data_IF_447887788527
#
_entry.id   IF_447887788527
#
_cell.length_a   1.000
_cell.length_b   1.000
_cell.length_c   1.000
_cell.angle_alpha   90.00
_cell.angle_beta   90.00
_cell.angle_gamma   90.00
#
_symmetry.space_group_name_H-M   'P 1'
#
loop_
_entity.id
_entity.type
_entity.pdbx_description
1 polymer ?
#
# COMPACT_ATOMS: atom_id res chain seq x y z
N UNK A 1 14.15 -4.25 5.12
CA UNK A 1 12.51 -4.04 5.53
C UNK A 1 12.34 -4.11 7.05
N UNK A 2 12.65 -3.49 7.99
CA UNK A 2 12.70 -3.58 9.13
C UNK A 2 11.20 -2.87 9.13
N UNK A 3 10.44 -3.99 10.14
CA UNK A 3 8.68 -3.70 10.82
C UNK A 3 7.59 -3.06 9.72
N UNK A 4 7.36 -3.64 8.41
CA UNK A 4 6.23 -3.35 7.08
C UNK A 4 5.39 -4.45 7.90
N UNK A 5 3.82 -4.27 7.97
CA UNK A 5 3.35 -4.93 8.17
C UNK A 5 2.25 -5.33 6.37
N UNK A 6 2.18 -6.58 6.17
CA UNK A 6 0.96 -6.10 5.01
C UNK A 6 -0.48 -6.70 5.47
N UNK A 7 -1.54 -5.72 5.36
CA UNK A 7 -2.77 -6.04 6.04
C UNK A 7 -3.59 -6.30 4.75
N UNK A 8 -4.88 -7.37 4.93
CA UNK A 8 -5.76 -7.44 3.72
C UNK A 8 -6.85 -6.92 4.20
N UNK A 9 -7.45 -5.92 4.00
CA UNK A 9 -9.10 -5.44 4.01
C UNK A 9 -10.01 -5.80 2.83
N UNK A 10 -11.27 -5.48 3.29
CA UNK A 10 -12.04 -6.17 2.23
C UNK A 10 -12.43 -4.15 1.82
N UNK A 11 -13.11 -2.95 2.44
CA UNK A 11 -12.65 -2.03 1.67
C UNK A 11 -12.55 -0.54 2.38
N UNK A 12 -11.74 0.34 1.90
CA UNK A 12 -11.45 1.19 2.39
C UNK A 12 -12.22 2.01 3.16
N UNK A 13 -11.84 2.84 4.17
CA UNK A 13 -12.54 3.45 4.90
C UNK A 13 -12.50 4.99 4.59
N UNK A 14 -13.81 6.21 4.65
CA UNK A 14 -14.25 7.16 4.32
C UNK A 14 -12.78 7.70 4.58
N UNK A 15 -12.31 7.82 5.71
CA UNK A 15 -10.66 8.29 6.22
C UNK A 15 -9.55 7.86 4.71
N UNK A 16 -9.49 6.47 5.25
CA UNK A 16 -8.54 6.36 4.49
C UNK A 16 -8.84 6.45 2.30
N UNK A 17 -9.90 7.06 2.20
CA UNK A 17 -10.37 7.52 1.08
C UNK A 17 -9.78 9.29 0.87
N UNK A 18 -10.24 9.88 1.92
CA UNK A 18 -9.70 11.29 1.99
C UNK A 18 -9.63 12.15 0.93
N UNK A 19 -11.84 11.68 0.36
CA UNK A 19 -11.92 12.52 -0.53
C UNK A 19 -11.14 11.96 -1.82
N UNK A 20 -10.67 11.10 -2.30
CA UNK A 20 -9.48 10.47 -3.61
C UNK A 20 -11.15 10.37 -4.43
N UNK A 21 -10.73 10.49 -5.88
CA UNK A 21 -11.68 10.29 -6.85
C UNK A 21 -11.29 8.97 -7.41
N UNK A 22 -12.08 8.08 -7.63
CA UNK A 22 -11.43 6.82 -8.17
C UNK A 22 -11.85 5.68 -6.82
N UNK A 23 -10.97 4.16 -7.75
CA UNK A 23 -10.77 2.84 -6.31
C UNK A 23 -9.38 3.29 -5.78
N UNK A 24 -9.44 3.24 -4.49
CA UNK A 24 -7.82 2.36 -3.71
C UNK A 24 -7.85 1.39 -3.93
N UNK A 25 -6.83 0.24 -4.15
CA UNK A 25 -6.87 -0.35 -4.20
C UNK A 25 -5.13 -0.91 -2.93
N UNK A 26 -4.63 0.02 -2.70
CA UNK A 26 -3.69 0.35 -2.12
C UNK A 26 -3.66 1.39 -1.13
N UNK A 27 -2.61 0.79 0.23
CA UNK A 27 -2.50 2.34 0.92
C UNK A 27 -1.10 1.90 2.06
N UNK A 28 -0.23 2.53 1.42
CA UNK A 28 0.90 2.94 2.38
C UNK A 28 0.65 3.66 4.16
N UNK A 29 0.20 3.21 5.13
CA UNK A 29 0.67 4.04 6.26
C UNK A 29 1.21 4.29 6.83
N UNK A 30 2.52 5.11 7.13
CA UNK A 30 3.61 4.94 7.97
C UNK A 30 3.64 5.95 8.99
N UNK A 31 4.41 6.40 10.12
CA UNK A 31 4.81 7.12 11.24
C UNK A 31 5.96 7.76 10.52
N UNK A 32 6.06 8.89 10.39
CA UNK A 32 6.90 9.44 10.36
C UNK A 32 8.35 9.45 10.80
N UNK A 33 9.46 9.49 10.30
CA UNK A 33 11.11 9.20 11.27
C UNK A 33 11.21 10.69 11.90
N UNK A 34 10.43 11.68 11.24
CA UNK A 34 10.72 12.95 12.05
C UNK A 34 10.28 13.16 13.43
N UNK A 35 9.92 12.15 13.74
CA UNK A 35 9.30 12.69 15.36
C UNK A 35 9.96 11.62 16.05
N UNK A 36 10.44 11.16 16.02
CA UNK A 36 11.36 9.74 16.42
C UNK A 36 12.58 10.07 17.46
N UNK A 37 11.76 10.59 18.77
CA UNK A 37 12.70 10.59 19.90
C UNK A 37 13.18 9.18 20.63
N UNK A 38 14.45 8.89 20.91
CA UNK A 38 14.94 7.77 21.19
C UNK A 38 14.20 7.02 22.54
N UNK A 39 13.34 7.68 22.73
CA UNK A 39 12.28 7.51 24.31
C UNK A 39 11.09 6.61 24.05
N UNK A 40 10.67 6.59 22.62
CA UNK A 40 9.32 5.97 22.30
C UNK A 40 9.12 4.67 21.79
N UNK A 41 10.29 3.68 22.12
CA UNK A 41 11.01 2.41 21.71
C UNK A 41 9.73 1.47 22.69
N UNK A 42 8.87 2.28 23.14
CA UNK A 42 7.89 1.23 23.70
C UNK A 42 6.19 1.17 23.36
N UNK A 43 6.49 1.50 21.70
CA UNK A 43 4.80 1.88 21.25
C UNK A 43 4.47 1.97 19.47
N UNK A 44 5.89 1.94 18.94
CA UNK A 44 5.25 2.15 17.60
C UNK A 44 5.45 1.13 16.78
N UNK A 45 3.50 1.65 15.95
CA UNK A 45 3.37 0.80 15.31
C UNK A 45 3.86 0.49 14.09
N UNK A 46 4.15 -1.02 13.60
CA UNK A 46 4.88 -0.69 12.40
C UNK A 46 4.39 -0.03 11.10
N UNK A 47 5.16 0.42 10.10
CA UNK A 47 4.35 0.85 8.87
C UNK A 47 3.14 -0.47 8.38
N UNK A 48 2.58 -0.07 7.95
CA UNK A 48 1.64 -0.62 7.21
C UNK A 48 1.29 -0.65 5.89
N UNK A 49 1.47 -1.54 5.00
CA UNK A 49 0.66 -1.35 3.89
C UNK A 49 -0.60 -2.08 3.75
N UNK A 50 -1.62 -1.79 3.40
CA UNK A 50 -3.14 -2.42 3.10
C UNK A 50 -3.41 -2.14 2.20
N UNK A 51 -3.86 -3.71 1.58
CA UNK A 51 -4.40 -4.20 0.88
C UNK A 51 -5.84 -4.05 0.31
N UNK A 52 -6.67 -3.48 -0.32
CA UNK A 52 -8.03 -3.68 -0.25
C UNK A 52 -8.44 -4.89 -1.60
N UNK A 53 -9.63 -5.81 -0.91
CA UNK A 53 -9.58 -7.42 -1.36
C UNK A 53 -11.26 -6.93 -2.25
N UNK A 54 -11.75 -6.28 -1.74
CA UNK A 54 -13.07 -5.93 -2.77
C UNK A 54 -13.04 -5.16 -3.59
N UNK A 55 -11.90 -3.96 -3.68
CA UNK A 55 -11.82 -3.04 -5.00
C UNK A 55 -11.08 -3.95 -5.97
N UNK A 56 -10.13 -4.73 -5.58
CA UNK A 56 -9.50 -5.96 -6.50
C UNK A 56 -10.48 -6.55 -7.00
N UNK A 57 -10.98 -7.21 -6.29
CA UNK A 57 -11.91 -8.21 -6.72
C UNK A 57 -13.07 -7.74 -8.04
N UNK A 58 -13.23 -6.44 -7.45
CA UNK A 58 -15.14 -5.90 -8.62
C UNK A 58 -13.58 -5.64 -9.79
N UNK A 59 -12.39 -5.37 -10.16
CA UNK A 59 -11.57 -4.91 -10.93
C UNK A 59 -11.13 -6.23 -11.96
N UNK A 60 -10.80 -7.07 -11.09
CA UNK A 60 -10.76 -8.65 -11.74
C UNK A 60 -11.33 -9.19 -12.51
N UNK A 61 -11.35 -9.64 -13.40
CA UNK A 61 -12.27 -10.71 -14.40
C UNK A 61 -12.42 -11.90 -14.21
N UNK A 62 -11.20 -12.53 -13.66
CA UNK A 62 -10.79 -14.05 -13.05
C UNK A 62 -9.52 -14.23 -11.98
N UNK A 63 -9.19 -15.17 -11.54
CA UNK A 63 -8.63 -15.11 -10.20
C UNK A 63 -7.26 -15.15 -10.63
N UNK A 64 -6.59 -15.09 -12.19
CA UNK A 64 -5.23 -14.64 -12.63
C UNK A 64 -5.17 -13.58 -12.48
N UNK A 65 -6.03 -12.67 -13.21
CA UNK A 65 -6.20 -10.85 -13.01
C UNK A 65 -5.89 -10.75 -11.78
N UNK A 66 -6.83 -11.33 -10.84
CA UNK A 66 -6.64 -11.09 -9.42
C UNK A 66 -5.55 -11.06 -8.77
N UNK A 67 -4.53 -12.29 -9.25
CA UNK A 67 -3.27 -12.31 -8.43
C UNK A 67 -2.47 -10.98 -9.36
N UNK A 68 -2.37 -10.60 -10.45
CA UNK A 68 -1.57 -9.79 -11.20
C UNK A 68 -2.03 -8.39 -10.57
N UNK A 69 -2.78 -8.39 -10.14
CA UNK A 69 -3.66 -6.75 -9.47
C UNK A 69 -3.05 -6.74 -8.11
N UNK A 70 -2.77 -7.47 -7.48
CA UNK A 70 -2.68 -7.56 -5.89
C UNK A 70 -0.95 -7.63 -6.10
N UNK A 71 -0.19 -8.25 -6.99
CA UNK A 71 1.55 -8.53 -7.06
C UNK A 71 1.78 -7.07 -7.44
N UNK A 72 0.76 -6.06 -8.43
CA UNK A 72 1.54 -5.27 -8.90
C UNK A 72 0.76 -3.67 -7.77
N UNK A 73 -0.06 -3.93 -6.99
CA UNK A 73 -0.42 -3.11 -6.03
C UNK A 73 0.77 -3.28 -5.06
N UNK A 74 0.66 -4.61 -4.37
CA UNK A 74 2.03 -4.69 -3.15
C UNK A 74 3.27 -4.00 -3.80
N UNK A 75 3.76 -4.15 -5.39
CA UNK A 75 5.23 -3.30 -5.92
C UNK A 75 4.91 -2.37 -5.67
N UNK A 76 4.08 -1.23 -6.08
CA UNK A 76 3.97 -0.31 -5.99
C UNK A 76 3.74 0.62 -4.97
N UNK A 77 2.96 -0.11 -3.52
CA UNK A 77 3.16 0.59 -2.65
C UNK A 77 4.50 0.26 -1.73
N UNK A 78 5.16 -0.93 -2.15
CA UNK A 78 6.60 -1.07 -1.50
C UNK A 78 7.54 -0.20 -2.06
N UNK A 79 7.16 -0.12 -3.27
CA UNK A 79 8.34 1.15 -4.39
C UNK A 79 8.16 2.55 -3.81
N UNK A 80 6.94 3.05 -3.92
CA UNK A 80 6.69 4.41 -3.43
C UNK A 80 7.32 4.81 -1.35
N UNK A 81 7.48 3.65 -0.71
CA UNK A 81 7.76 3.33 0.25
C UNK A 81 9.44 3.37 0.61
N UNK A 82 9.72 2.83 -0.77
CA UNK A 82 11.72 3.24 -0.72
C UNK A 82 12.00 4.46 -1.38
N UNK A 83 11.08 5.51 -2.24
CA UNK A 83 11.37 6.64 -2.61
C UNK A 83 11.36 6.30 -3.70
N UNK A 84 10.68 4.92 -4.50
CA UNK A 84 10.44 4.97 -6.31
C UNK A 84 9.34 5.65 -6.75
N UNK A 85 9.76 6.36 -7.92
CA UNK A 85 8.34 6.78 -8.68
C UNK A 85 7.62 6.09 -9.28
N UNK A 86 6.77 6.32 -9.68
CA UNK A 86 6.01 5.61 -11.00
C UNK A 86 6.84 6.33 -12.25
N UNK A 87 6.96 6.99 -12.58
CA UNK A 87 8.41 6.60 -13.84
C UNK A 87 9.43 5.83 -14.00
N UNK A 88 9.94 5.34 -12.81
CA UNK A 88 10.63 4.84 -12.12
C UNK A 88 10.55 3.24 -12.51
N UNK A 89 9.07 3.10 -11.86
CA UNK A 89 8.64 1.68 -11.74
C UNK A 89 7.82 1.37 -13.34
N UNK A 90 7.39 2.36 -13.96
CA UNK A 90 7.68 2.55 -15.60
C UNK A 90 8.53 1.73 -16.14
N UNK A 91 10.03 1.94 -15.97
CA UNK A 91 10.77 1.49 -16.64
C UNK A 91 11.11 0.01 -16.34
N UNK A 92 10.95 -0.16 -15.03
CA UNK A 92 10.89 -1.25 -14.79
C UNK A 92 9.71 -2.61 -15.26
N UNK A 93 9.04 -2.05 -16.08
CA UNK A 93 7.89 -2.63 -16.44
C UNK A 93 6.77 -3.31 -15.39
N UNK A 94 6.58 -2.19 -14.83
CA UNK A 94 5.64 -2.37 -12.95
C UNK A 94 4.48 -1.21 -13.20
N UNK A 95 4.07 -0.73 -14.70
CA UNK A 95 3.30 0.67 -13.80
C UNK A 95 1.76 -0.10 -14.71
#
# INVERSE_FOLDING_TARGET
MENVAVIVEQWPTSEQLGGRRGTLLGLYEGVALTNRSPLSYSGAMPDRITIFQGPISERAADEAELVDLVQTTVIHEVAHHFGISDERLDELGWA
#
